data_IF_486341184153
#
_entry.id   IF_486341184153
#
_cell.length_a   1.000
_cell.length_b   1.000
_cell.length_c   1.000
_cell.angle_alpha   90.00
_cell.angle_beta   90.00
_cell.angle_gamma   90.00
#
_symmetry.space_group_name_H-M   'P 1'
#
loop_
_entity.id
_entity.type
_entity.pdbx_description
1 polymer ?
#
# COMPACT_ATOMS: atom_id res chain seq x y z
N UNK A 1 15.31 -15.83 23.32
CA UNK A 1 16.02 -17.29 22.88
C UNK A 1 16.16 -17.66 21.78
N UNK A 2 17.36 -17.98 21.28
CA UNK A 2 17.67 -18.91 20.25
C UNK A 2 16.73 -20.03 19.89
N UNK A 3 16.42 -19.53 18.27
CA UNK A 3 15.43 -21.00 17.98
C UNK A 3 16.37 -21.75 17.55
N UNK A 4 15.94 -22.70 17.26
CA UNK A 4 16.54 -23.88 16.24
C UNK A 4 16.69 -23.80 14.62
N UNK A 5 17.76 -23.65 14.00
CA UNK A 5 18.08 -23.41 12.62
C UNK A 5 16.70 -23.78 11.58
N UNK A 6 16.45 -25.20 11.79
CA UNK A 6 15.42 -25.56 11.13
C UNK A 6 13.72 -24.69 11.42
N UNK A 7 13.51 -24.53 12.89
CA UNK A 7 12.65 -23.34 12.89
C UNK A 7 12.60 -21.83 12.68
N UNK A 8 13.93 -21.17 12.54
CA UNK A 8 14.30 -20.25 11.81
C UNK A 8 13.57 -20.08 10.30
N UNK A 9 13.79 -20.83 9.90
CA UNK A 9 13.64 -21.28 8.15
C UNK A 9 12.22 -21.68 8.60
N UNK A 10 11.50 -22.17 9.02
CA UNK A 10 10.35 -22.45 8.81
C UNK A 10 9.56 -20.94 9.10
N UNK A 11 9.75 -19.97 10.27
CA UNK A 11 9.40 -18.67 10.42
C UNK A 11 9.59 -17.37 9.08
N UNK A 12 10.42 -17.94 8.36
CA UNK A 12 10.98 -17.16 7.12
C UNK A 12 10.08 -17.19 6.55
N UNK A 13 9.78 -18.70 6.09
CA UNK A 13 8.88 -18.96 4.51
C UNK A 13 7.31 -19.14 5.00
N UNK A 14 7.04 -19.34 6.32
CA UNK A 14 5.70 -20.25 6.48
C UNK A 14 5.07 -19.50 7.91
N UNK A 15 5.43 -18.40 7.93
CA UNK A 15 5.23 -18.10 9.62
C UNK A 15 3.42 -17.71 9.54
N UNK A 16 3.43 -17.40 8.60
CA UNK A 16 1.67 -16.54 8.68
C UNK A 16 0.51 -18.05 8.21
N UNK A 17 1.46 -19.08 7.98
CA UNK A 17 0.48 -20.25 7.93
C UNK A 17 0.88 -21.28 9.05
N UNK A 18 2.09 -21.41 9.42
CA UNK A 18 2.59 -22.19 10.77
C UNK A 18 1.96 -21.95 12.23
N UNK A 19 2.03 -20.42 12.00
CA UNK A 19 2.19 -19.32 13.49
C UNK A 19 1.47 -18.59 13.64
N UNK A 20 0.21 -18.55 13.00
CA UNK A 20 -0.64 -17.59 12.46
C UNK A 20 -1.37 -16.24 13.77
N UNK A 21 -0.94 -17.15 14.93
CA UNK A 21 -1.45 -16.48 15.86
C UNK A 21 0.33 -15.76 16.89
N UNK A 22 1.25 -15.95 16.74
CA UNK A 22 2.69 -15.84 17.07
C UNK A 22 3.11 -14.71 16.70
N UNK A 23 2.97 -13.35 17.10
CA UNK A 23 3.46 -12.32 15.96
C UNK A 23 5.31 -12.02 16.32
N UNK A 24 5.51 -12.63 17.51
CA UNK A 24 7.01 -13.03 17.42
C UNK A 24 7.91 -14.01 16.13
N UNK A 25 7.09 -14.69 15.91
CA UNK A 25 7.19 -15.79 14.42
C UNK A 25 6.93 -15.03 13.09
N UNK A 26 5.73 -14.22 13.34
CA UNK A 26 5.20 -13.38 11.78
C UNK A 26 6.31 -12.38 11.42
N UNK A 27 6.60 -11.84 12.31
CA UNK A 27 7.82 -11.01 12.03
C UNK A 27 8.91 -11.21 11.03
N UNK A 28 9.22 -13.17 11.07
CA UNK A 28 10.32 -13.57 10.19
C UNK A 28 9.99 -13.62 8.98
N UNK A 29 8.89 -13.45 8.32
CA UNK A 29 8.36 -13.77 7.31
C UNK A 29 8.75 -11.71 6.56
N UNK A 30 9.39 -11.65 7.03
CA UNK A 30 10.31 -10.09 6.67
C UNK A 30 11.34 -10.43 6.01
N UNK A 31 11.35 -12.04 5.67
CA UNK A 31 12.89 -12.49 4.70
C UNK A 31 12.34 -12.50 3.71
N UNK A 32 10.68 -12.77 3.19
CA UNK A 32 10.04 -12.77 1.92
C UNK A 32 9.88 -11.14 1.71
N UNK A 33 9.42 -10.32 2.40
CA UNK A 33 9.52 -8.91 2.35
C UNK A 33 10.61 -8.10 1.66
N UNK A 34 12.03 -8.53 1.96
CA UNK A 34 13.06 -8.08 1.68
C UNK A 34 13.47 -7.28 0.79
N UNK A 35 12.62 -8.17 -0.19
CA UNK A 35 13.02 -7.08 -1.78
C UNK A 35 11.06 -7.01 -2.48
N UNK A 36 10.61 -6.70 -1.21
CA UNK A 36 9.03 -5.80 -1.45
C UNK A 36 9.48 -4.73 -2.71
N UNK A 37 8.97 -4.87 -3.69
CA UNK A 37 8.48 -3.72 -5.06
C UNK A 37 7.68 -3.72 -5.10
N UNK A 38 6.81 -2.62 -4.77
CA UNK A 38 5.11 -2.64 -5.06
C UNK A 38 4.95 -2.63 -6.96
N UNK A 39 5.82 -1.52 -7.12
CA UNK A 39 5.64 -1.79 -8.56
C UNK A 39 6.28 -2.77 -9.74
N UNK A 40 7.11 -3.39 -9.06
CA UNK A 40 7.33 -4.71 -10.01
C UNK A 40 7.32 -5.99 -9.19
N UNK A 41 6.64 -6.71 -9.31
CA UNK A 41 6.23 -8.19 -8.54
C UNK A 41 7.49 -8.75 -9.28
N UNK A 42 7.72 -8.94 -10.73
CA UNK A 42 8.36 -9.89 -11.01
C UNK A 42 10.01 -9.91 -10.38
N UNK A 43 10.25 -8.32 -10.38
CA UNK A 43 11.97 -8.08 -9.62
C UNK A 43 11.82 -9.04 -8.18
N UNK A 44 10.84 -8.39 -7.71
CA UNK A 44 10.56 -8.55 -6.00
C UNK A 44 10.83 -10.32 -5.70
N UNK A 45 9.63 -11.10 -6.94
CA UNK A 45 9.50 -12.46 -6.93
C UNK A 45 11.15 -13.06 -7.29
N UNK A 46 12.09 -12.66 -8.29
CA UNK A 46 13.44 -12.96 -8.49
C UNK A 46 14.51 -12.85 -8.07
N UNK A 47 14.26 -11.81 -6.83
CA UNK A 47 15.18 -11.74 -5.80
C UNK A 47 14.69 -12.17 -4.89
N UNK A 48 13.65 -12.75 -4.37
CA UNK A 48 13.15 -13.66 -3.49
C UNK A 48 13.70 -15.24 -3.75
N UNK A 49 13.78 -15.65 -5.24
CA UNK A 49 14.00 -16.90 -5.99
C UNK A 49 15.51 -16.98 -5.25
N UNK A 50 16.18 -15.81 -5.78
CA UNK A 50 17.13 -15.95 -5.87
C UNK A 50 18.03 -15.90 -4.66
N UNK A 51 18.01 -14.80 -3.60
CA UNK A 51 18.21 -14.74 -2.26
C UNK A 51 17.47 -16.58 -1.39
N UNK A 52 16.66 -16.77 -1.60
CA UNK A 52 16.52 -17.98 -1.43
C UNK A 52 17.33 -19.28 -1.39
N UNK A 53 17.41 -19.31 -2.94
CA UNK A 53 18.81 -20.00 -3.44
C UNK A 53 20.12 -19.97 -2.67
N UNK A 54 20.34 -18.59 -2.37
CA UNK A 54 21.99 -18.44 -1.91
C UNK A 54 21.98 -19.12 -0.26
N UNK A 55 21.04 -18.58 0.23
CA UNK A 55 21.35 -18.63 1.40
C UNK A 55 20.99 -19.84 1.93
N UNK A 56 19.43 -20.57 2.03
CA UNK A 56 19.50 -22.07 1.99
C UNK A 56 19.63 -22.85 1.39
N UNK A 57 19.65 -23.29 -0.12
CA UNK A 57 20.19 -23.87 -0.77
C UNK A 57 21.86 -24.30 -1.49
N UNK A 58 21.92 -23.13 -1.13
CA UNK A 58 23.66 -22.92 -1.61
C UNK A 58 23.51 -23.03 -3.28
N UNK A 59 23.04 -22.37 -3.95
CA UNK A 59 22.38 -22.71 -5.31
C UNK A 59 22.09 -21.15 -5.91
N UNK A 60 22.80 -20.84 -7.16
CA UNK A 60 22.71 -19.39 -7.65
C UNK A 60 21.15 -20.04 -8.91
N UNK A 61 20.24 -19.67 -9.30
CA UNK A 61 18.50 -19.67 -9.87
C UNK A 61 18.61 -18.80 -10.90
N UNK A 62 19.19 -17.22 -11.03
CA UNK A 62 19.46 -16.01 -11.72
C UNK A 62 19.64 -16.70 -13.47
N UNK A 63 20.31 -17.43 -13.30
CA UNK A 63 20.62 -17.29 -14.88
C UNK A 63 19.55 -18.59 -15.22
N UNK A 64 18.97 -19.45 -14.69
CA UNK A 64 17.51 -20.22 -15.10
C UNK A 64 16.35 -19.24 -15.45
N UNK A 65 16.21 -18.26 -15.51
CA UNK A 65 15.30 -17.37 -15.36
C UNK A 65 15.20 -17.47 -17.36
N UNK A 66 16.19 -17.25 -17.58
CA UNK A 66 15.80 -16.58 -19.40
C UNK A 66 16.56 -18.27 -20.42
N UNK A 67 16.81 -19.32 -19.45
CA UNK A 67 17.43 -20.67 -20.36
C UNK A 67 17.93 -21.57 -18.89
N UNK A 68 17.84 -22.52 -19.62
CA UNK A 68 18.65 -24.00 -18.70
C UNK A 68 19.58 -23.39 -18.02
N UNK A 69 20.00 -23.35 -16.41
CA UNK A 69 20.80 -23.06 -16.01
C UNK A 69 22.52 -23.64 -16.79
N UNK A 70 23.38 -23.01 -17.01
CA UNK A 70 24.74 -23.55 -17.64
C UNK A 70 25.97 -24.97 -17.00
N UNK A 71 25.32 -25.13 -15.73
CA UNK A 71 26.05 -26.04 -15.16
C UNK A 71 25.38 -27.02 -14.49
N UNK A 72 24.69 -26.49 -13.30
CA UNK A 72 23.57 -27.03 -12.78
C UNK A 72 22.32 -27.89 -13.52
N UNK A 73 22.11 -28.63 -13.26
CA UNK A 73 20.48 -29.42 -13.90
C UNK A 73 19.92 -28.52 -12.98
N UNK A 74 19.24 -27.13 -13.76
CA UNK A 74 18.60 -26.64 -13.34
C UNK A 74 17.60 -26.28 -14.94
N UNK A 75 16.16 -26.87 -15.23
CA UNK A 75 15.82 -26.19 -15.78
C UNK A 75 14.98 -24.80 -15.80
N UNK A 76 15.36 -24.16 -16.88
CA UNK A 76 14.02 -22.86 -17.26
C UNK A 76 12.68 -23.37 -16.65
N UNK A 77 12.10 -24.49 -17.06
CA UNK A 77 10.94 -24.95 -16.36
C UNK A 77 10.93 -25.13 -14.50
N UNK A 78 12.32 -25.51 -14.20
CA UNK A 78 12.25 -25.66 -12.70
C UNK A 78 12.46 -24.24 -11.89
N UNK A 79 12.56 -22.87 -12.47
CA UNK A 79 12.86 -21.77 -12.17
C UNK A 79 11.18 -21.15 -11.69
N UNK A 80 10.74 -21.16 -12.66
CA UNK A 80 9.20 -20.91 -12.83
C UNK A 80 8.16 -21.46 -11.83
N UNK A 81 8.97 -23.07 -11.84
CA UNK A 81 8.60 -24.02 -11.11
C UNK A 81 8.50 -23.71 -9.54
N UNK A 82 9.37 -22.83 -9.17
CA UNK A 82 9.86 -22.33 -7.59
C UNK A 82 9.36 -21.06 -7.57
N UNK A 83 9.24 -20.28 -8.73
CA UNK A 83 8.20 -18.83 -8.83
C UNK A 83 7.05 -19.36 -8.25
N UNK A 84 6.17 -19.88 -8.82
CA UNK A 84 5.16 -20.15 -8.89
C UNK A 84 4.32 -20.61 -7.40
N UNK A 85 5.60 -21.64 -6.72
CA UNK A 85 5.27 -21.18 -5.01
C UNK A 85 4.95 -20.32 -4.54
N UNK A 86 5.97 -19.28 -4.84
CA UNK A 86 5.99 -18.02 -4.29
C UNK A 86 4.67 -16.98 -4.98
N UNK A 87 4.45 -17.15 -6.20
CA UNK A 87 3.40 -15.81 -7.07
C UNK A 87 1.93 -15.61 -6.10
N UNK A 88 1.56 -15.94 -5.54
CA UNK A 88 0.32 -15.95 -4.49
C UNK A 88 0.89 -14.99 -3.58
N UNK A 89 2.07 -14.80 -2.76
CA UNK A 89 2.22 -14.25 -1.69
C UNK A 89 2.16 -12.07 -1.34
N UNK A 90 1.62 -11.87 -1.21
CA UNK A 90 1.73 -10.49 -0.87
C UNK A 90 1.91 -10.17 0.43
N UNK A 91 2.30 -8.84 0.98
CA UNK A 91 2.64 -7.90 2.35
C UNK A 91 1.41 -7.09 2.68
N UNK A 92 0.99 -6.87 3.95
CA UNK A 92 0.64 -6.28 4.31
C UNK A 92 0.87 -6.08 5.95
N UNK A 93 0.21 -4.77 6.49
CA UNK A 93 0.46 -4.55 7.55
C UNK A 93 -0.41 -4.72 8.85
N UNK A 94 -0.02 -5.78 9.59
CA UNK A 94 -1.62 -6.43 10.53
C UNK A 94 -0.95 -4.99 12.40
N UNK A 95 -2.67 -4.79 12.37
CA UNK A 95 -2.18 -4.29 13.82
C UNK A 95 -2.13 -5.00 14.86
N UNK A 96 -1.24 -4.08 15.80
CA UNK A 96 -0.80 -4.63 16.82
C UNK A 96 -1.31 -3.60 17.99
N UNK A 97 -1.00 -4.43 19.57
CA UNK A 97 -2.07 -3.79 20.66
C UNK A 97 -1.56 -2.31 20.55
N UNK A 98 -3.03 -1.84 21.29
CA UNK A 98 -2.97 0.15 21.20
C UNK A 98 -2.26 0.49 20.16
N UNK A 99 -2.14 0.20 18.89
CA UNK A 99 -1.68 1.05 17.79
C UNK A 99 -2.48 0.39 16.57
N UNK A 100 -3.10 1.55 15.95
CA UNK A 100 -4.25 1.46 15.00
C UNK A 100 -3.99 2.02 13.65
N UNK A 101 -3.06 3.16 14.16
CA UNK A 101 -1.80 3.84 12.60
C UNK A 101 -1.11 2.99 12.08
N UNK A 102 -1.13 2.81 11.07
CA UNK A 102 0.01 1.90 10.36
C UNK A 102 1.23 2.70 9.67
N UNK A 103 0.90 4.03 9.95
CA UNK A 103 2.00 4.39 9.77
C UNK A 103 3.37 4.79 10.52
N UNK A 104 2.13 4.56 12.02
CA UNK A 104 3.42 4.98 13.41
C UNK A 104 4.23 3.27 13.52
N UNK A 105 3.19 2.26 13.82
CA UNK A 105 3.43 0.95 13.70
C UNK A 105 2.84 0.22 13.26
N UNK A 106 2.95 -1.53 13.12
CA UNK A 106 2.25 -2.25 12.25
C UNK A 106 2.96 -3.32 12.00
N UNK A 107 2.80 -5.15 11.96
CA UNK A 107 3.21 -6.05 12.07
C UNK A 107 3.30 -6.06 10.45
N UNK A 108 4.58 -6.16 9.82
CA UNK A 108 4.68 -6.64 8.54
C UNK A 108 4.39 -7.96 8.69
N UNK A 109 3.42 -9.08 7.82
CA UNK A 109 2.98 -9.96 7.91
C UNK A 109 3.17 -10.46 5.91
N UNK A 110 3.86 -11.27 5.55
CA UNK A 110 3.31 -11.71 3.92
C UNK A 110 2.50 -12.49 4.15
N UNK A 111 1.15 -13.23 3.20
CA UNK A 111 0.69 -13.82 3.23
C UNK A 111 0.37 -13.93 1.92
N UNK A 112 -0.21 -15.42 1.44
CA UNK A 112 -1.20 -15.75 0.62
C UNK A 112 -2.00 -14.60 -0.17
N UNK A 113 -2.62 -13.57 -0.70
CA UNK A 113 -3.32 -12.98 -1.28
C UNK A 113 -4.06 -13.17 -2.49
N UNK A 114 -3.13 -14.27 -3.53
CA UNK A 114 -3.66 -14.54 -4.99
C UNK A 114 -4.11 -15.69 -5.02
N UNK A 115 -4.40 -16.60 -4.74
CA UNK A 115 -4.25 -17.99 -4.23
C UNK A 115 -4.40 -18.55 -6.10
N UNK A 116 -4.94 -18.31 -6.63
CA UNK A 116 -5.87 -18.47 -8.41
C UNK A 116 -4.51 -17.56 -9.22
N UNK A 117 -3.29 -17.02 -8.61
CA UNK A 117 -2.23 -16.42 -9.51
C UNK A 117 -1.87 -17.92 -10.26
N UNK A 118 -2.00 -17.68 -11.68
CA UNK A 118 -1.43 -18.37 -12.61
C UNK A 118 -0.08 -18.07 -13.09
N UNK A 119 1.33 -18.58 -13.24
CA UNK A 119 2.81 -18.64 -13.36
C UNK A 119 2.72 -18.65 -14.64
N UNK A 120 3.62 -18.03 -15.35
CA UNK A 120 3.97 -18.55 -17.03
C UNK A 120 5.27 -18.22 -17.11
N UNK A 121 6.33 -19.14 -17.71
CA UNK A 121 7.22 -19.24 -18.43
C UNK A 121 7.42 -17.84 -18.93
N UNK A 122 8.42 -17.16 -18.81
CA UNK A 122 8.96 -15.75 -19.31
C UNK A 122 9.83 -15.82 -20.46
N UNK A 123 9.25 -15.93 -21.58
CA UNK A 123 10.74 -16.06 -22.95
C UNK A 123 11.80 -15.41 -23.15
N UNK A 124 12.91 -16.17 -22.78
CA UNK A 124 13.68 -15.78 -22.46
C UNK A 124 13.89 -14.32 -21.17
N UNK A 125 13.27 -14.75 -20.12
CA UNK A 125 13.05 -14.31 -18.92
C UNK A 125 12.73 -12.82 -18.93
N UNK A 126 11.65 -12.05 -20.20
CA UNK A 126 11.35 -11.00 -20.52
C UNK A 126 9.76 -11.64 -20.01
N UNK A 127 9.44 -10.55 -18.71
CA UNK A 127 8.07 -10.74 -17.84
C UNK A 127 6.89 -9.74 -19.20
N UNK A 128 7.32 -9.19 -19.85
CA UNK A 128 6.38 -8.59 -21.12
C UNK A 128 6.09 -9.64 -21.90
N UNK A 129 6.98 -10.81 -22.38
CA UNK A 129 6.49 -11.72 -22.97
C UNK A 129 6.46 -13.64 -22.10
N UNK A 130 5.24 -13.23 -22.12
CA UNK A 130 5.17 -14.51 -20.88
C UNK A 130 4.24 -15.61 -22.14
N UNK A 131 5.05 -16.75 -21.86
CA UNK A 131 4.30 -18.16 -22.66
C UNK A 131 2.99 -18.19 -21.98
N UNK A 132 1.84 -17.71 -22.56
CA UNK A 132 0.77 -18.20 -21.97
C UNK A 132 -0.17 -19.25 -22.86
N UNK A 133 0.65 -20.37 -23.23
CA UNK A 133 0.41 -21.87 -23.57
C UNK A 133 0.87 -23.00 -22.49
N UNK A 134 1.01 -22.54 -21.38
CA UNK A 134 1.67 -23.83 -20.43
C UNK A 134 1.62 -22.75 -19.05
N UNK A 135 0.67 -23.04 -18.85
CA UNK A 135 0.84 -22.69 -17.07
C UNK A 135 1.62 -23.64 -16.03
N UNK A 136 2.52 -23.04 -15.64
CA UNK A 136 3.52 -23.60 -14.38
C UNK A 136 3.06 -23.86 -13.18
N UNK A 137 2.98 -25.43 -12.82
CA UNK A 137 2.42 -25.68 -11.28
C UNK A 137 3.76 -25.30 -10.44
N UNK A 138 3.34 -25.25 -8.88
CA UNK A 138 4.36 -24.88 -8.18
C UNK A 138 5.15 -26.54 -7.58
N UNK A 139 6.18 -26.28 -7.81
CA UNK A 139 7.18 -27.71 -7.04
C UNK A 139 8.93 -27.01 -6.96
N UNK A 140 9.51 -27.45 -6.36
CA UNK A 140 10.89 -27.30 -6.40
C UNK A 140 11.30 -28.27 -7.57
N UNK A 141 12.59 -27.53 -7.55
CA UNK A 141 13.54 -28.03 -9.06
C UNK A 141 14.03 -29.85 -8.63
N UNK A 142 13.57 -30.42 -9.75
CA UNK A 142 13.45 -31.74 -10.34
C UNK A 142 14.98 -32.24 -9.00
N UNK A 143 16.37 -31.76 -9.36
CA UNK A 143 17.64 -32.39 -8.63
C UNK A 143 16.98 -32.27 -6.94
N UNK A 144 15.72 -31.60 -6.61
CA UNK A 144 15.51 -32.01 -4.61
C UNK A 144 14.48 -32.17 -4.95
N UNK A 145 13.63 -32.93 -5.42
CA UNK A 145 12.52 -33.50 -5.63
C UNK A 145 12.15 -34.90 -4.60
N UNK A 146 13.91 -35.32 -4.26
CA UNK A 146 13.95 -36.54 -3.53
C UNK A 146 13.92 -36.16 -1.74
N UNK A 147 14.01 -34.60 -1.76
CA UNK A 147 14.12 -34.14 -0.26
C UNK A 147 12.56 -33.12 -0.62
N UNK A 148 11.89 -33.41 -1.39
CA UNK A 148 10.75 -32.38 -1.07
C UNK A 148 9.50 -32.98 -0.37
N UNK A 149 8.80 -32.56 0.84
CA UNK A 149 8.08 -33.43 1.63
C UNK A 149 6.48 -33.65 1.08
N UNK A 150 5.81 -34.34 1.29
CA UNK A 150 4.29 -34.09 0.85
C UNK A 150 3.46 -32.77 1.66
N UNK A 151 3.12 -32.14 -0.16
CA UNK A 151 2.22 -30.98 0.26
C UNK A 151 1.18 -31.42 1.25
N UNK A 152 0.56 -31.04 2.13
CA UNK A 152 -0.64 -31.09 2.89
C UNK A 152 -1.25 -29.51 3.02
N UNK A 153 -2.86 -29.36 2.51
CA UNK A 153 -3.45 -27.84 2.88
C UNK A 153 -3.32 -27.45 4.39
N UNK A 154 -3.04 -26.66 4.91
CA UNK A 154 -3.08 -25.78 6.05
C UNK A 154 -4.63 -25.33 6.54
N UNK A 155 -4.93 -26.04 7.66
CA UNK A 155 -6.40 -24.86 8.10
C UNK A 155 -6.14 -23.87 8.84
N UNK A 156 -6.53 -22.46 8.03
CA UNK A 156 -5.68 -21.33 8.88
C UNK A 156 -7.27 -20.51 9.51
N UNK A 157 -6.82 -20.41 10.98
CA UNK A 157 -8.02 -19.48 11.14
C UNK A 157 -8.21 -18.20 11.24
N UNK A 158 -9.44 -17.56 11.39
CA UNK A 158 -9.98 -16.57 11.27
C UNK A 158 -9.17 -15.24 11.15
N UNK A 159 -8.34 -15.12 12.04
CA UNK A 159 -7.30 -13.76 12.32
C UNK A 159 -6.31 -13.80 11.17
N UNK A 160 -5.87 -14.92 10.25
CA UNK A 160 -4.98 -15.32 9.59
C UNK A 160 -5.59 -14.56 8.31
N UNK A 161 -6.76 -14.46 7.63
CA UNK A 161 -7.05 -13.51 6.56
C UNK A 161 -8.24 -12.44 7.50
N UNK A 162 -8.93 -12.56 8.49
CA UNK A 162 -9.28 -11.38 8.47
C UNK A 162 -8.99 -10.70 10.00
N UNK A 163 -7.94 -10.02 10.09
CA UNK A 163 -6.54 -9.55 11.12
C UNK A 163 -7.82 -8.61 11.96
N UNK A 164 -8.73 -7.95 11.35
CA UNK A 164 -9.30 -6.93 12.12
C UNK A 164 -10.50 -7.36 13.54
N UNK A 165 -10.64 -8.93 12.96
CA UNK A 165 -11.78 -9.92 14.18
C UNK A 165 -10.61 -9.95 15.23
N UNK A 166 -9.43 -9.86 15.26
CA UNK A 166 -8.79 -10.18 16.32
C UNK A 166 -9.57 -8.95 17.91
N UNK A 167 -9.67 -9.57 19.36
CA UNK A 167 -10.17 -8.88 20.27
C UNK A 167 -9.41 -7.59 20.45
N UNK A 168 -8.11 -7.60 20.29
CA UNK A 168 -7.41 -6.29 20.89
C UNK A 168 -7.81 -5.30 19.43
N UNK A 169 -7.55 -5.26 18.43
CA UNK A 169 -8.02 -4.16 17.24
C UNK A 169 -9.72 -3.94 17.44
N UNK A 170 -10.59 -5.25 17.87
CA UNK A 170 -12.03 -4.15 18.22
C UNK A 170 -11.81 -3.58 19.27
N UNK A 171 -11.55 -3.99 20.36
CA UNK A 171 -11.19 -3.17 21.59
C UNK A 171 -10.43 -1.52 21.36
N UNK A 172 -9.30 -1.34 20.03
CA UNK A 172 -8.64 -0.41 20.42
C UNK A 172 -9.56 0.24 18.93
N UNK A 173 -10.11 -0.51 18.35
CA UNK A 173 -11.33 0.86 17.65
C UNK A 173 -12.05 1.24 18.40
N UNK A 174 -12.59 0.71 19.27
CA UNK A 174 -14.03 0.95 20.25
C UNK A 174 -13.44 1.99 21.05
N UNK A 175 -12.20 2.09 21.55
CA UNK A 175 -11.51 2.79 22.58
C UNK A 175 -11.54 4.27 21.60
N UNK A 176 -10.91 4.13 20.20
CA UNK A 176 -10.67 5.52 19.65
C UNK A 176 -12.30 5.95 19.00
N UNK A 177 -12.77 5.31 18.57
CA UNK A 177 -14.70 6.04 18.41
C UNK A 177 -15.12 6.84 19.70
N UNK A 178 -15.22 5.81 20.34
CA UNK A 178 -15.32 6.60 22.19
C UNK A 178 -15.08 7.77 22.32
N UNK A 179 -13.64 7.94 21.88
CA UNK A 179 -12.59 9.09 22.37
C UNK A 179 -13.18 10.48 21.40
N UNK A 180 -13.11 9.58 19.80
CA UNK A 180 -13.91 10.31 18.77
C UNK A 180 -15.45 11.23 19.13
N UNK A 181 -16.54 10.31 20.01
CA UNK A 181 -17.55 10.53 20.02
C UNK A 181 -17.59 11.58 21.41
N UNK A 182 -16.88 11.70 22.54
CA UNK A 182 -16.23 12.74 23.69
C UNK A 182 -15.51 13.84 22.91
N UNK A 183 -14.99 13.95 21.98
CA UNK A 183 -14.17 14.66 21.13
C UNK A 183 -15.62 15.80 20.52
N UNK A 184 -16.16 14.67 19.83
CA UNK A 184 -17.60 15.54 18.84
C UNK A 184 -18.76 16.37 20.01
N UNK A 185 -18.82 15.58 20.95
CA UNK A 185 -19.33 16.17 21.77
C UNK A 185 -19.04 17.22 22.35
N UNK A 186 -17.70 17.68 22.73
CA UNK A 186 -17.42 19.05 23.44
C UNK A 186 -17.23 19.74 22.65
N UNK A 187 -17.02 19.40 21.00
CA UNK A 187 -17.14 20.59 19.55
C UNK A 187 -18.30 20.92 19.55
N UNK A 188 -19.34 20.31 19.54
CA UNK A 188 -20.74 20.47 19.88
C UNK A 188 -21.65 21.42 20.82
N UNK A 189 -21.03 21.02 21.38
CA UNK A 189 -21.44 22.03 23.11
C UNK A 189 -20.83 23.62 22.74
N UNK A 190 -19.47 23.70 22.56
CA UNK A 190 -18.94 24.76 21.89
C UNK A 190 -19.63 25.70 20.67
N UNK A 191 -19.59 24.95 19.88
CA UNK A 191 -20.64 25.14 18.47
C UNK A 191 -21.78 26.04 19.26
N UNK A 192 -22.71 25.03 19.39
CA UNK A 192 -24.12 25.65 20.75
C UNK A 192 -23.62 27.26 20.98
N UNK A 193 -22.83 27.35 22.08
CA UNK A 193 -22.65 28.64 22.59
C UNK A 193 -22.24 29.79 21.66
N UNK A 194 -21.44 29.37 20.73
CA UNK A 194 -21.35 30.90 20.08
C UNK A 194 -22.40 30.87 18.83
N UNK A 195 -22.89 29.55 18.42
CA UNK A 195 -24.55 30.32 17.98
C UNK A 195 -25.28 30.56 18.90
N UNK A 196 -25.90 30.71 19.98
CA UNK A 196 -26.60 31.30 21.05
C UNK A 196 -25.69 32.56 21.38
N UNK A 197 -24.58 33.13 21.40
CA UNK A 197 -24.00 33.95 21.47
C UNK A 197 -24.51 35.24 19.91
N UNK A 198 -24.59 34.48 19.01
CA UNK A 198 -24.76 35.00 17.44
C UNK A 198 -26.44 35.40 17.62
N UNK A 199 -27.42 34.18 18.24
CA UNK A 199 -28.22 34.61 17.89
C UNK A 199 -28.94 35.90 18.49
N UNK A 200 -28.31 36.58 19.82
CA UNK A 200 -28.54 37.43 20.76
C UNK A 200 -27.84 39.21 20.02
N UNK A 201 -27.00 39.01 18.83
CA UNK A 201 -26.69 39.86 18.49
C UNK A 201 -28.23 40.12 17.10
N UNK A 202 -28.27 41.34 17.06
CA UNK A 202 -29.47 41.75 16.12
C UNK A 202 -29.09 41.06 15.02
N UNK A 203 -29.58 41.19 13.58
CA UNK A 203 -29.34 40.43 12.55
C UNK A 203 -28.24 42.02 11.79
N UNK A 204 -27.55 42.23 11.32
CA UNK A 204 -26.46 42.67 10.53
C UNK A 204 -27.46 42.51 9.62
N UNK A 205 -27.80 43.84 8.90
CA UNK A 205 -29.01 44.06 7.78
C UNK A 205 -27.81 43.24 7.02
N UNK A 206 -28.34 42.18 6.03
CA UNK A 206 -28.08 41.54 4.76
C UNK A 206 -28.54 42.78 3.83
N UNK A 207 -27.60 43.70 3.07
CA UNK A 207 -27.53 44.13 2.16
C UNK A 207 -28.10 43.81 1.32
N UNK A 208 -29.66 43.97 0.73
CA UNK A 208 -30.12 43.46 -0.33
C UNK A 208 -28.62 43.02 -1.56
N UNK A 209 -28.51 42.03 -2.10
CA UNK A 209 -27.70 41.58 -3.07
C UNK A 209 -27.86 42.48 -4.09
N UNK A 210 -27.33 43.67 -4.49
CA UNK A 210 -27.68 44.17 -5.59
C UNK A 210 -28.41 43.15 -6.95
N UNK A 211 -29.63 43.27 -7.46
CA UNK A 211 -30.09 42.26 -8.65
C UNK A 211 -29.32 41.34 -9.19
N UNK A 212 -28.56 40.54 -9.05
CA UNK A 212 -27.88 39.65 -9.78
C UNK A 212 -28.13 40.03 -11.47
N UNK A 213 -26.63 40.35 -11.81
CA UNK A 213 -26.78 41.01 -13.71
C UNK A 213 -26.81 39.51 -14.25
N UNK A 214 -28.05 39.92 -15.19
CA UNK A 214 -28.36 38.47 -15.66
C UNK A 214 -27.54 38.58 -17.26
N UNK A 215 -26.18 38.99 -17.03
CA UNK A 215 -24.90 38.79 -18.13
C UNK A 215 -23.82 37.58 -17.32
N UNK A 216 -23.98 36.66 -17.92
CA UNK A 216 -22.76 35.44 -17.09
C UNK A 216 -21.56 36.02 -17.07
N UNK A 217 -21.04 36.45 -16.04
CA UNK A 217 -19.54 36.87 -15.89
C UNK A 217 -18.69 35.89 -17.09
N UNK A 218 -17.99 36.78 -18.03
CA UNK A 218 -16.86 35.49 -18.44
C UNK A 218 -15.76 35.20 -17.28
N UNK A 219 -16.23 34.05 -16.82
CA UNK A 219 -15.46 33.25 -16.05
C UNK A 219 -13.78 32.75 -16.50
N UNK A 220 -13.05 33.60 -16.14
CA UNK A 220 -11.56 33.47 -16.49
C UNK A 220 -10.63 33.45 -15.23
N UNK A 221 -9.55 32.65 -15.68
CA UNK A 221 -8.75 32.75 -14.23
C UNK A 221 -7.58 31.63 -15.53
N UNK A 222 -6.60 32.25 -15.35
CA UNK A 222 -4.87 32.01 -15.99
C UNK A 222 -4.04 32.30 -15.08
N UNK A 223 -3.07 31.44 -14.09
CA UNK A 223 -2.06 31.45 -13.64
C UNK A 223 -0.90 30.15 -14.42
N UNK A 224 0.14 31.58 -14.10
CA UNK A 224 1.38 30.07 -14.38
C UNK A 224 1.76 29.36 -13.25
N UNK A 225 1.60 30.02 -12.28
CA UNK A 225 2.38 29.37 -11.19
C UNK A 225 3.71 29.88 -10.72
N UNK A 226 4.16 31.06 -11.84
CA UNK A 226 5.51 30.94 -11.14
C UNK A 226 5.85 31.95 -10.27
N UNK A 227 4.86 33.04 -9.67
CA UNK A 227 4.90 33.64 -8.62
C UNK A 227 3.61 33.42 -7.42
N UNK A 228 3.72 33.33 -6.14
CA UNK A 228 2.71 33.64 -5.27
C UNK A 228 1.59 34.58 -6.00
N UNK A 229 0.04 33.66 -5.61
CA UNK A 229 -0.89 34.64 -6.29
C UNK A 229 -2.31 34.63 -5.05
N UNK A 230 -1.88 35.03 -3.88
CA UNK A 230 -2.55 35.08 -2.54
C UNK A 230 -4.34 35.49 -2.61
N UNK A 231 -4.83 36.43 -3.79
CA UNK A 231 -5.87 36.63 -3.94
C UNK A 231 -6.28 36.16 -5.09
N UNK A 232 -5.85 35.29 -5.70
CA UNK A 232 -6.55 34.02 -6.96
C UNK A 232 -6.91 33.08 -6.00
N UNK A 233 -5.51 32.44 -5.36
CA UNK A 233 -5.57 31.24 -4.96
C UNK A 233 -5.37 30.45 -3.35
N UNK A 234 -5.73 29.55 -2.58
CA UNK A 234 -5.86 29.30 -1.59
C UNK A 234 -4.46 27.56 -1.08
N UNK A 235 -3.95 27.88 -0.62
CA UNK A 235 -2.54 27.06 -0.02
C UNK A 235 -3.06 26.44 1.04
N UNK A 236 -3.84 25.13 0.68
CA UNK A 236 -3.94 24.06 1.64
C UNK A 236 -3.38 22.88 2.04
N UNK A 237 -2.99 22.67 3.10
CA UNK A 237 -2.12 21.86 3.42
C UNK A 237 -0.55 22.30 3.44
N UNK A 238 0.41 21.14 3.77
CA UNK A 238 1.85 21.84 4.01
C UNK A 238 2.65 21.18 2.81
N UNK A 239 3.83 21.80 2.55
CA UNK A 239 4.83 21.12 1.72
C UNK A 239 4.45 22.19 -0.09
N UNK A 240 3.55 22.92 0.11
CA UNK A 240 3.87 24.37 -1.31
C UNK A 240 4.71 24.87 -1.64
N UNK A 241 5.97 24.70 -2.21
CA UNK A 241 6.60 25.69 -2.96
C UNK A 241 6.79 26.00 -4.17
N UNK A 242 6.60 27.71 -4.38
CA UNK A 242 7.52 28.33 -5.68
C UNK A 242 8.57 27.74 -5.70
N UNK A 243 8.84 27.14 -6.88
CA UNK A 243 10.19 26.85 -7.12
C UNK A 243 10.57 26.62 -8.31
N UNK A 244 11.91 26.91 -9.16
CA UNK A 244 11.61 27.17 -11.00
C UNK A 244 10.66 27.31 -11.68
N UNK A 245 10.22 28.74 -11.01
CA UNK A 245 8.73 29.45 -11.81
C UNK A 245 7.88 28.13 -12.27
N UNK A 246 7.74 27.38 -10.82
CA UNK A 246 6.24 26.66 -10.47
C UNK A 246 5.96 26.64 -9.46
N UNK A 247 4.89 26.18 -8.54
CA UNK A 247 4.40 25.32 -8.19
C UNK A 247 4.47 24.29 -7.82
N UNK A 248 5.05 23.43 -6.90
CA UNK A 248 5.42 22.34 -6.42
C UNK A 248 5.19 22.24 -4.87
N UNK A 249 4.26 20.83 -5.14
CA UNK A 249 4.60 20.26 -3.65
C UNK A 249 5.45 18.96 -3.34
N UNK A 250 6.28 19.51 -2.63
CA UNK A 250 7.65 18.92 -1.72
C UNK A 250 7.57 17.62 -1.05
N UNK A 251 6.85 17.71 -0.54
CA UNK A 251 6.51 17.01 0.78
C UNK A 251 5.55 16.09 0.27
N UNK A 252 6.01 14.17 0.37
CA UNK A 252 4.99 13.38 0.59
C UNK A 252 4.10 13.71 1.40
N UNK A 253 2.86 13.98 1.22
CA UNK A 253 1.73 13.37 2.66
C UNK A 253 0.26 12.72 2.09
N UNK A 254 -0.34 12.14 3.72
CA UNK A 254 -1.61 11.35 3.26
C UNK A 254 -2.64 12.66 4.21
N UNK A 255 -2.21 13.88 4.33
CA UNK A 255 -3.08 15.17 4.60
C UNK A 255 -3.45 15.48 3.08
N UNK A 256 -4.60 15.87 3.23
CA UNK A 256 -5.34 16.55 1.90
C UNK A 256 -4.28 17.86 1.83
N UNK A 257 -4.02 18.08 1.06
CA UNK A 257 -3.09 19.09 -0.05
C UNK A 257 -3.92 19.74 -0.97
N UNK A 258 -3.95 20.85 -1.21
CA UNK A 258 -4.73 21.50 -2.89
C UNK A 258 -4.97 22.67 -2.78
N UNK A 259 -4.95 23.60 -3.64
CA UNK A 259 -5.25 24.97 -4.07
C UNK A 259 -6.47 25.10 -4.36
N UNK A 260 -6.83 26.00 -3.57
CA UNK A 260 -8.70 26.28 -3.50
C UNK A 260 -8.56 27.63 -4.28
N UNK A 261 -9.25 27.61 -5.28
CA UNK A 261 -9.99 29.23 -5.95
C UNK A 261 -10.80 29.97 -5.19
N UNK A 262 -10.30 30.90 -4.69
CA UNK A 262 -11.26 32.01 -3.71
C UNK A 262 -12.52 32.17 -4.52
N UNK A 263 -12.21 32.53 -5.93
CA UNK A 263 -13.26 33.23 -6.38
C UNK A 263 -14.45 32.40 -6.93
N UNK A 264 -15.70 32.89 -6.93
CA UNK A 264 -17.16 31.83 -7.02
C UNK A 264 -16.70 31.84 -8.37
N UNK A 265 -16.60 30.43 -9.28
CA UNK A 265 -17.05 29.43 -10.80
C UNK A 265 -18.46 29.04 -10.63
N UNK A 266 -19.11 29.58 -11.63
CA UNK A 266 -20.01 29.28 -12.60
C UNK A 266 -19.95 27.69 -12.01
N UNK A 267 -21.74 26.83 -12.54
CA UNK A 267 -21.90 25.47 -12.54
C UNK A 267 -20.83 25.01 -13.64
N UNK A 268 -20.75 25.32 -14.45
CA UNK A 268 -20.18 24.82 -16.05
C UNK A 268 -19.31 25.60 -16.26
N UNK A 269 -17.79 24.96 -16.15
CA UNK A 269 -16.20 25.40 -16.59
C UNK A 269 -15.60 24.40 -17.23
N UNK A 270 -14.53 25.17 -17.92
CA UNK A 270 -13.14 24.34 -18.72
C UNK A 270 -12.08 24.25 -17.49
N UNK A 271 -11.70 23.41 -17.50
CA UNK A 271 -10.29 23.54 -16.40
C UNK A 271 -9.05 22.74 -17.47
N UNK A 272 -7.87 23.55 -17.83
CA UNK A 272 -7.09 23.10 -18.12
C UNK A 272 -6.04 23.13 -17.18
N UNK A 273 -5.36 21.81 -16.91
CA UNK A 273 -3.84 22.20 -15.90
C UNK A 273 -3.00 21.63 -16.17
N UNK A 274 -1.94 21.89 -16.58
CA UNK A 274 -0.67 21.01 -16.65
C UNK A 274 0.17 20.95 -15.26
N UNK A 275 0.52 19.22 -15.01
CA UNK A 275 1.38 19.23 -14.78
C UNK A 275 2.15 18.41 -14.64
N UNK A 276 3.63 17.46 -13.75
CA UNK A 276 4.58 16.89 -13.91
C UNK A 276 4.85 16.37 -12.71
N UNK A 277 5.41 14.71 -12.52
CA UNK A 277 5.43 13.75 -11.34
C UNK A 277 6.49 13.89 -12.23
N UNK A 278 7.61 14.13 -10.78
CA UNK A 278 9.07 14.06 -10.59
C UNK A 278 9.62 13.11 -9.32
#
# INVERSE_FOLDING_TARGET
EDKGYDRMIEEMFAADELFPEDPNALRATGFLARNYYLFNRTTWLDATIEHTGKAFLGLTLNCAKCHDHKYDPITQVDYYSLRAILEPHQVRLDPIPGETDFEKDGLPRVFDDHLDAETFLHVRGDPKNPDKNQTIMPRVPAILASFAPEIRPVKLPPYAYAPVTRDHVRDDRLRLAQEKLVAAGKALEEAKKVAAKKAGEKPVPVKEANPRPEKSPRFEVKDDFGKPNPETWELIGKGWEYKDGALRLTQSTRDPVMLRLRQPHPENFELTCRYTHT
#
